data_IF_772194019859
#
_entry.id   IF_772194019859
#
_cell.length_a   1.000
_cell.length_b   1.000
_cell.length_c   1.000
_cell.angle_alpha   90.00
_cell.angle_beta   90.00
_cell.angle_gamma   90.00
#
_symmetry.space_group_name_H-M   'P 1'
#
loop_
_entity.id
_entity.type
_entity.pdbx_description
1 polymer ?
#
# COMPACT_ATOMS: atom_id res chain seq x y z
N UNK A 1 12.80 -5.96 17.99
CA UNK A 1 11.94 -6.43 16.65
C UNK A 1 12.42 -5.47 15.11
N UNK A 2 12.88 -5.93 14.60
CA UNK A 2 13.51 -4.85 13.11
C UNK A 2 12.27 -5.02 12.15
N UNK A 3 11.66 -6.02 12.22
CA UNK A 3 10.35 -5.91 10.81
C UNK A 3 9.36 -7.00 11.30
N UNK A 4 8.65 -6.50 10.90
CA UNK A 4 6.85 -7.56 11.12
C UNK A 4 5.65 -6.88 10.36
N UNK A 5 4.99 -7.97 9.89
CA UNK A 5 3.57 -7.45 9.08
C UNK A 5 2.86 -6.85 10.42
N UNK A 6 2.09 -5.93 9.51
CA UNK A 6 0.99 -5.12 10.35
C UNK A 6 -0.31 -4.84 9.78
N UNK A 7 -1.24 -4.72 9.83
CA UNK A 7 -2.51 -4.62 9.35
C UNK A 7 -2.32 -3.08 8.84
N UNK A 8 -2.80 -2.38 7.62
CA UNK A 8 -2.67 -1.40 6.77
C UNK A 8 -4.31 -1.37 6.12
N UNK A 9 -4.49 -0.16 6.25
CA UNK A 9 -6.20 0.13 5.39
C UNK A 9 -5.80 0.84 4.15
N UNK A 10 -7.07 0.66 2.81
CA UNK A 10 -6.40 0.85 1.77
C UNK A 10 -7.77 1.51 1.38
N UNK A 11 -7.96 2.50 0.63
CA UNK A 11 -9.59 3.30 0.21
C UNK A 11 -9.22 3.18 -1.28
N UNK A 12 -10.42 1.98 -1.59
CA UNK A 12 -10.24 1.51 -3.27
C UNK A 12 -11.60 2.07 -3.53
N UNK A 13 -12.08 2.32 -5.12
CA UNK A 13 -12.94 2.67 -5.38
C UNK A 13 -13.52 1.53 -6.74
N UNK A 14 -14.70 1.64 -6.97
CA UNK A 14 -14.99 0.36 -7.93
C UNK A 14 -15.37 1.26 -8.96
N UNK A 15 -15.48 2.65 -9.35
CA UNK A 15 -15.39 3.29 -10.67
C UNK A 15 -14.68 3.26 -11.76
N UNK A 16 -14.65 2.33 -12.78
CA UNK A 16 -13.92 2.32 -13.87
C UNK A 16 -14.14 2.93 -15.34
N UNK A 17 -14.38 3.91 -15.08
CA UNK A 17 -14.42 4.78 -16.96
C UNK A 17 -13.00 5.67 -16.39
N UNK A 18 -12.41 5.51 -17.17
CA UNK A 18 -10.82 6.19 -17.11
C UNK A 18 -11.48 7.77 -17.14
N UNK A 19 -10.50 8.45 -16.37
CA UNK A 19 -10.83 9.85 -16.87
C UNK A 19 -9.74 10.66 -18.01
N UNK A 20 -10.36 11.32 -18.32
CA UNK A 20 -10.01 11.91 -19.90
C UNK A 20 -9.02 13.39 -18.83
N UNK A 21 -8.57 14.44 -20.04
CA UNK A 21 -7.69 15.50 -19.79
C UNK A 21 -8.62 16.22 -19.28
N UNK A 22 -9.74 16.35 -20.42
CA UNK A 22 -10.96 17.10 -20.72
C UNK A 22 -11.75 17.33 -19.36
N UNK A 23 -11.87 15.69 -18.50
CA UNK A 23 -12.89 15.51 -17.73
C UNK A 23 -11.96 15.99 -16.25
N UNK A 24 -10.34 15.72 -16.25
CA UNK A 24 -9.62 16.47 -14.85
C UNK A 24 -9.92 18.26 -15.01
N UNK A 25 -10.41 18.52 -16.03
CA UNK A 25 -10.00 20.23 -16.55
C UNK A 25 -11.52 21.07 -16.28
N UNK A 26 -12.39 19.93 -16.34
CA UNK A 26 -14.02 20.44 -15.54
C UNK A 26 -14.16 19.62 -13.96
N UNK A 27 -13.31 19.07 -13.69
CA UNK A 27 -13.51 18.28 -12.22
C UNK A 27 -12.65 19.35 -11.62
N UNK A 28 -11.56 20.43 -11.97
CA UNK A 28 -11.05 21.14 -11.05
C UNK A 28 -11.76 22.18 -10.99
N UNK A 29 -12.36 22.87 -12.20
CA UNK A 29 -13.52 23.71 -11.98
C UNK A 29 -14.54 23.19 -10.86
N UNK A 30 -15.50 22.21 -10.68
CA UNK A 30 -15.84 21.55 -9.56
C UNK A 30 -15.49 21.75 -8.06
N UNK A 31 -14.87 21.31 -8.17
CA UNK A 31 -14.34 20.48 -6.66
C UNK A 31 -14.53 21.88 -5.43
N UNK A 32 -14.62 23.40 -5.95
CA UNK A 32 -14.94 24.02 -5.43
C UNK A 32 -16.59 24.56 -5.08
N UNK A 33 -17.26 24.19 -5.86
CA UNK A 33 -18.36 24.31 -5.95
C UNK A 33 -19.48 23.59 -5.04
N UNK A 34 -20.72 24.37 -4.49
CA UNK A 34 -21.87 23.49 -4.11
C UNK A 34 -22.29 22.75 -4.98
N UNK A 35 -22.97 21.79 -4.66
CA UNK A 35 -23.98 20.58 -5.23
C UNK A 35 -24.84 21.42 -6.46
N UNK A 36 -25.93 22.47 -6.09
CA UNK A 36 -26.51 23.19 -7.26
C UNK A 36 -26.11 23.85 -8.15
N UNK A 37 -24.49 24.34 -7.86
CA UNK A 37 -23.63 24.66 -8.74
C UNK A 37 -23.11 23.87 -9.75
N UNK A 38 -22.85 22.68 -8.66
CA UNK A 38 -22.09 21.59 -10.12
C UNK A 38 -23.26 21.09 -10.97
N UNK A 39 -24.40 20.44 -10.31
CA UNK A 39 -25.36 20.22 -11.28
C UNK A 39 -26.03 21.30 -12.59
N UNK A 40 -25.99 22.37 -12.15
CA UNK A 40 -25.79 23.77 -13.14
C UNK A 40 -24.89 23.62 -14.20
N UNK A 41 -23.23 23.36 -13.59
CA UNK A 41 -22.58 23.67 -14.74
C UNK A 41 -22.05 22.42 -15.21
N UNK A 42 -22.50 21.11 -15.12
CA UNK A 42 -23.16 19.72 -15.72
C UNK A 42 -23.80 20.02 -16.87
N UNK A 43 -25.26 20.70 -16.79
CA UNK A 43 -26.08 20.60 -17.48
C UNK A 43 -25.76 20.81 -18.83
N UNK A 44 -24.31 21.69 -18.87
CA UNK A 44 -24.08 21.90 -20.23
C UNK A 44 -23.43 20.59 -21.16
N UNK A 45 -23.17 19.44 -20.41
CA UNK A 45 -22.61 18.51 -20.80
C UNK A 45 -23.52 17.25 -21.33
N UNK A 46 -22.79 16.40 -22.31
CA UNK A 46 -23.70 14.90 -22.58
C UNK A 46 -23.94 13.97 -20.91
N UNK A 47 -25.54 13.67 -20.81
CA UNK A 47 -25.65 13.26 -20.20
C UNK A 47 -24.96 11.88 -19.78
N UNK A 48 -23.84 11.04 -20.75
CA UNK A 48 -23.03 10.11 -19.63
C UNK A 48 -21.90 10.41 -18.91
N UNK A 49 -21.73 11.90 -20.06
CA UNK A 49 -20.71 12.94 -19.62
C UNK A 49 -20.90 13.35 -18.07
N UNK A 50 -21.99 13.63 -17.58
CA UNK A 50 -22.50 14.95 -16.84
C UNK A 50 -22.85 14.16 -15.59
N UNK A 51 -23.15 12.72 -15.79
CA UNK A 51 -23.14 11.83 -14.89
C UNK A 51 -22.01 11.11 -14.23
N UNK A 52 -20.82 10.37 -14.90
CA UNK A 52 -19.56 10.38 -14.68
C UNK A 52 -19.12 11.65 -14.04
N UNK A 53 -18.98 12.68 -14.37
CA UNK A 53 -17.93 13.68 -13.80
C UNK A 53 -19.15 14.26 -12.06
N UNK A 54 -19.93 13.98 -11.83
CA UNK A 54 -21.18 14.24 -10.87
C UNK A 54 -20.52 13.20 -10.05
N UNK A 55 -20.55 12.06 -10.27
CA UNK A 55 -20.43 10.46 -9.54
C UNK A 55 -19.10 11.32 -9.00
N UNK A 56 -18.15 11.28 -9.93
CA UNK A 56 -16.49 11.25 -9.24
C UNK A 56 -16.21 12.42 -8.50
N UNK A 57 -17.08 13.72 -9.19
CA UNK A 57 -16.68 14.86 -8.28
C UNK A 57 -17.50 14.56 -6.63
N UNK A 58 -18.75 14.25 -6.41
CA UNK A 58 -19.48 13.79 -5.51
C UNK A 58 -18.76 12.70 -4.52
N UNK A 59 -17.93 11.91 -5.02
CA UNK A 59 -17.08 11.25 -4.06
C UNK A 59 -15.59 11.51 -3.55
N UNK A 60 -15.18 12.39 -4.45
CA UNK A 60 -14.14 13.03 -3.89
C UNK A 60 -14.42 13.95 -3.33
N UNK A 61 -15.75 14.50 -2.97
CA UNK A 61 -15.73 15.33 -1.74
C UNK A 61 -15.87 14.66 -0.56
N UNK A 62 -17.08 13.75 -0.14
CA UNK A 62 -17.22 12.76 0.50
C UNK A 62 -15.97 11.78 1.12
N UNK A 63 -14.78 11.46 0.41
CA UNK A 63 -14.03 11.04 0.67
C UNK A 63 -12.90 12.17 1.17
N UNK A 64 -12.37 13.36 0.90
CA UNK A 64 -12.36 14.06 1.53
C UNK A 64 -12.55 14.83 2.62
N UNK A 65 -14.02 15.08 3.00
CA UNK A 65 -14.62 15.39 4.39
C UNK A 65 -14.10 14.54 5.07
N UNK A 66 -14.06 13.20 5.12
CA UNK A 66 -13.52 12.31 6.34
C UNK A 66 -12.32 11.80 6.25
N UNK A 67 -11.46 11.85 5.53
CA UNK A 67 -10.18 11.44 5.35
C UNK A 67 -9.33 12.81 5.66
N UNK A 68 -9.46 13.89 5.47
CA UNK A 68 -8.77 15.16 5.20
C UNK A 68 -7.72 15.45 4.31
N UNK A 69 -7.60 14.47 3.39
CA UNK A 69 -7.02 14.57 2.34
C UNK A 69 -7.93 15.33 1.29
N UNK A 70 -6.64 16.50 0.58
CA UNK A 70 -7.49 17.92 -0.33
C UNK A 70 -8.00 16.89 -2.12
N UNK A 71 -9.26 17.76 -2.09
CA UNK A 71 -9.85 17.25 -3.41
C UNK A 71 -9.03 17.60 -4.64
N UNK A 72 -7.72 18.02 -4.74
CA UNK A 72 -6.33 17.49 -5.96
C UNK A 72 -5.77 16.60 -5.83
N UNK A 73 -5.66 16.01 -4.75
CA UNK A 73 -4.49 15.15 -4.33
C UNK A 73 -5.57 13.67 -4.78
N UNK A 74 -6.64 14.04 -4.30
CA UNK A 74 -7.88 12.81 -4.49
C UNK A 74 -8.28 12.29 -6.22
N UNK A 75 -8.00 13.72 -6.73
CA UNK A 75 -8.77 13.94 -8.67
C UNK A 75 -7.28 13.62 -9.10
N UNK A 76 -6.19 13.40 -8.83
CA UNK A 76 -4.87 13.47 -9.04
C UNK A 76 -4.80 11.91 -9.15
N UNK A 77 -5.47 10.92 -8.10
CA UNK A 77 -5.33 10.17 -7.91
C UNK A 77 -6.24 8.41 -8.91
N UNK A 78 -7.41 9.69 -8.84
CA UNK A 78 -8.90 9.17 -9.91
C UNK A 78 -8.32 9.16 -11.26
N UNK A 79 -7.48 10.40 -11.42
CA UNK A 79 -6.93 10.26 -13.50
C UNK A 79 -5.57 9.10 -13.38
N UNK A 80 -5.07 8.85 -12.48
CA UNK A 80 -3.51 8.23 -12.86
C UNK A 80 -4.39 6.78 -12.66
N UNK A 81 -5.67 6.34 -11.88
CA UNK A 81 -6.49 5.24 -11.69
C UNK A 81 -5.41 4.32 -11.58
N UNK A 82 -4.80 3.82 -10.29
CA UNK A 82 -4.02 2.55 -10.16
C UNK A 82 -4.57 1.56 -9.62
N UNK A 83 -5.26 0.53 -10.34
CA UNK A 83 -5.71 -0.67 -10.37
C UNK A 83 -5.00 -1.45 -9.67
N UNK A 84 -5.89 -2.05 -8.43
CA UNK A 84 -5.38 -2.72 -7.39
C UNK A 84 -6.73 -4.35 -8.24
N UNK A 85 -5.44 -5.36 -8.04
CA UNK A 85 -5.79 -6.95 -8.45
C UNK A 85 -6.62 -6.87 -9.90
N UNK A 86 -7.61 -8.25 -10.47
CA UNK A 86 -7.92 -8.45 -11.48
C UNK A 86 -8.92 -7.43 -11.56
N UNK A 87 -9.93 -6.95 -10.73
CA UNK A 87 -11.06 -6.10 -10.98
C UNK A 87 -10.99 -4.65 -11.07
N UNK A 88 -12.22 -4.21 -11.95
CA UNK A 88 -11.92 -2.94 -11.72
C UNK A 88 -11.56 -1.60 -10.95
N UNK A 89 -10.97 -2.24 -9.92
CA UNK A 89 -11.46 -1.18 -8.71
C UNK A 89 -9.80 -0.64 -8.67
N UNK A 90 -10.39 0.92 -8.51
CA UNK A 90 -8.52 1.55 -8.15
C UNK A 90 -8.63 2.07 -6.90
N UNK A 91 -7.03 1.96 -6.67
CA UNK A 91 -6.48 2.25 -5.35
C UNK A 91 -6.00 3.91 -5.20
N UNK A 92 -6.91 4.80 -4.27
CA UNK A 92 -6.99 5.74 -3.98
C UNK A 92 -6.67 6.53 -3.07
N UNK A 93 -6.03 5.73 -2.16
CA UNK A 93 -5.71 6.28 -0.58
C UNK A 93 -4.91 4.86 -0.10
N UNK A 94 -3.50 4.92 -0.37
CA UNK A 94 -2.77 3.53 0.13
C UNK A 94 -2.39 4.20 1.60
N UNK A 95 -2.53 3.07 2.46
CA UNK A 95 -1.70 3.59 3.89
C UNK A 95 -2.60 4.47 4.61
N UNK A 96 -3.74 3.97 4.93
CA UNK A 96 -4.86 5.46 5.51
C UNK A 96 -4.50 4.94 7.09
N UNK A 97 -4.09 6.18 7.81
CA UNK A 97 -4.26 5.77 9.09
C UNK A 97 -5.51 5.49 10.31
N UNK A 98 -5.42 4.22 10.77
CA UNK A 98 -6.12 3.34 11.64
C UNK A 98 -7.39 4.37 12.20
N UNK A 99 -7.58 5.03 12.70
CA UNK A 99 -8.76 5.92 12.88
C UNK A 99 -9.34 6.48 11.78
N UNK A 100 -8.93 6.84 11.05
CA UNK A 100 -9.21 7.32 9.43
C UNK A 100 -9.82 6.58 8.74
N UNK A 101 -9.65 5.62 8.81
CA UNK A 101 -10.33 4.27 8.35
C UNK A 101 -11.41 3.68 9.12
N UNK A 102 -11.25 3.49 10.18
CA UNK A 102 -12.33 3.68 11.06
C UNK A 102 -13.58 4.49 10.83
N UNK A 103 -13.09 5.84 10.69
CA UNK A 103 -14.14 6.62 10.81
C UNK A 103 -14.40 6.85 8.57
N UNK A 104 -14.00 6.12 8.17
CA UNK A 104 -14.36 6.62 7.13
C UNK A 104 -14.66 4.69 6.45
N UNK A 105 -14.90 3.90 7.48
CA UNK A 105 -15.60 2.55 7.54
C UNK A 105 -17.42 3.03 7.64
N UNK A 106 -17.36 3.73 8.56
CA UNK A 106 -18.48 4.31 9.43
C UNK A 106 -19.24 4.99 8.48
N UNK A 107 -18.85 6.06 7.94
CA UNK A 107 -19.92 7.34 7.26
C UNK A 107 -19.84 7.43 5.60
N UNK A 108 -18.42 6.46 5.20
CA UNK A 108 -18.48 6.00 3.54
C UNK A 108 -19.44 4.37 3.46
N UNK A 109 -19.50 3.50 4.54
CA UNK A 109 -20.14 2.07 4.49
C UNK A 109 -21.82 2.42 3.61
N UNK A 110 -22.20 3.56 3.23
CA UNK A 110 -23.44 3.94 2.32
C UNK A 110 -23.60 4.19 1.14
N UNK A 111 -21.68 3.94 0.82
CA UNK A 111 -21.38 4.31 -1.32
C UNK A 111 -20.94 3.17 -1.86
N UNK A 112 -21.80 2.05 -2.86
CA UNK A 112 -21.45 1.38 -3.13
C UNK A 112 -20.11 1.07 -3.96
N UNK A 113 -19.62 2.54 -3.78
CA UNK A 113 -18.14 2.41 -4.89
C UNK A 113 -17.05 2.91 -3.91
N UNK A 114 -17.29 2.82 -2.74
CA UNK A 114 -15.91 3.08 -1.79
C UNK A 114 -15.62 2.27 -1.11
N UNK A 115 -14.88 1.61 -0.71
CA UNK A 115 -14.34 0.05 0.00
C UNK A 115 -13.23 0.26 1.13
N UNK A 116 -12.98 0.38 2.04
CA UNK A 116 -12.23 0.42 2.98
C UNK A 116 -11.57 -1.01 2.96
N UNK A 117 -10.57 -1.61 2.57
CA UNK A 117 -9.35 -2.77 2.52
C UNK A 117 -8.74 -2.86 3.82
N UNK A 118 -8.58 -3.84 4.46
CA UNK A 118 -7.10 -4.29 4.77
C UNK A 118 -6.40 -4.88 4.31
N UNK A 119 -4.53 -4.79 4.39
CA UNK A 119 -3.98 -5.36 3.74
C UNK A 119 -2.57 -5.27 4.68
N UNK A 120 -2.17 -6.44 4.34
CA UNK A 120 -0.70 -6.65 5.34
C UNK A 120 0.44 -5.71 4.80
N UNK A 121 1.21 -5.09 5.52
CA UNK A 121 1.85 -4.25 5.27
C UNK A 121 2.99 -4.35 5.67
N UNK A 122 4.63 -4.66 5.63
CA UNK A 122 5.31 -4.42 6.06
C UNK A 122 5.87 -3.41 6.93
N UNK A 123 6.27 -3.54 7.94
CA UNK A 123 6.63 -2.30 8.69
C UNK A 123 7.89 -2.54 9.72
N UNK A 124 8.79 -1.60 9.58
CA UNK A 124 10.54 -1.23 10.05
C UNK A 124 10.15 -0.69 11.20
N UNK A 125 9.95 -0.70 12.64
CA UNK A 125 9.99 0.41 13.96
C UNK A 125 10.85 0.75 13.77
N UNK A 126 12.40 0.19 13.65
CA UNK A 126 13.72 1.30 13.65
C UNK A 126 14.14 1.94 12.58
N UNK A 127 12.90 1.85 11.30
CA UNK A 127 13.20 2.51 10.35
C UNK A 127 14.53 2.35 9.68
N UNK A 128 15.72 3.21 9.58
CA UNK A 128 16.68 2.87 9.28
C UNK A 128 17.91 1.57 9.87
N UNK A 129 17.74 1.65 10.81
CA UNK A 129 18.46 0.56 11.77
C UNK A 129 19.23 -0.48 11.13
N UNK A 130 20.16 -0.93 10.85
CA UNK A 130 20.50 -2.46 9.95
C UNK A 130 19.63 -2.49 8.79
N UNK A 131 19.70 -1.34 8.20
CA UNK A 131 19.10 -0.97 6.66
C UNK A 131 19.18 -2.09 5.19
N UNK A 132 21.20 -1.94 5.74
CA UNK A 132 21.48 -2.85 4.65
C UNK A 132 21.58 -4.39 4.87
N UNK A 133 21.58 -4.23 6.00
CA UNK A 133 21.64 -6.20 6.39
C UNK A 133 20.06 -6.49 6.17
N UNK A 134 18.98 -5.80 6.95
CA UNK A 134 17.62 -6.32 7.21
C UNK A 134 17.16 -6.29 5.04
N UNK A 135 17.40 -5.06 4.48
CA UNK A 135 16.91 -5.29 3.53
C UNK A 135 14.77 -4.19 2.95
N UNK A 136 14.71 -4.99 2.31
CA UNK A 136 12.80 -4.11 2.02
C UNK A 136 12.72 -5.02 1.06
N UNK A 137 11.18 -5.05 1.00
CA UNK A 137 10.34 -5.57 0.36
C UNK A 137 9.68 -4.51 -0.73
N UNK A 138 9.22 -4.79 -2.13
CA UNK A 138 8.53 -4.12 -2.72
C UNK A 138 7.33 -5.38 -3.67
N UNK A 139 6.80 -4.56 -4.24
CA UNK A 139 5.80 -5.74 -4.80
C UNK A 139 5.97 -6.20 -6.04
N UNK A 140 6.05 -7.66 -6.43
CA UNK A 140 6.58 -8.02 -7.26
C UNK A 140 6.46 -7.81 -8.89
N UNK A 141 7.36 -7.41 -9.62
CA UNK A 141 7.25 -7.06 -10.99
C UNK A 141 6.92 -8.58 -11.97
N UNK A 142 6.50 -8.05 -13.36
CA UNK A 142 5.72 -9.07 -14.06
C UNK A 142 6.91 -9.95 -14.52
N UNK A 143 8.58 -9.69 -14.47
CA UNK A 143 9.48 -10.64 -14.61
C UNK A 143 9.32 -11.75 -13.85
N UNK A 144 9.25 -10.94 -12.64
CA UNK A 144 9.77 -11.54 -10.74
C UNK A 144 8.61 -13.01 -10.81
N UNK A 145 7.29 -12.29 -11.21
CA UNK A 145 6.13 -13.00 -11.25
C UNK A 145 6.15 -14.49 -12.19
N UNK A 146 6.76 -14.25 -13.26
CA UNK A 146 6.75 -15.55 -14.10
C UNK A 146 7.94 -16.05 -13.43
N UNK A 147 8.63 -15.55 -13.11
CA UNK A 147 9.73 -16.73 -12.49
C UNK A 147 8.96 -17.13 -10.94
N UNK A 148 8.28 -16.70 -10.24
CA UNK A 148 7.87 -16.87 -9.03
C UNK A 148 6.40 -18.12 -8.57
N UNK A 149 5.39 -17.52 -10.05
CA UNK A 149 4.25 -17.99 -10.12
C UNK A 149 3.56 -19.64 -9.34
N UNK A 150 4.57 -19.96 -10.04
CA UNK A 150 4.48 -21.48 -9.46
C UNK A 150 5.20 -22.03 -8.54
N UNK A 151 6.15 -21.19 -7.28
CA UNK A 151 5.95 -21.23 -6.28
C UNK A 151 4.87 -20.73 -5.18
N UNK A 152 4.07 -20.50 -5.59
CA UNK A 152 2.78 -19.75 -4.64
C UNK A 152 2.51 -17.98 -4.81
N UNK A 153 3.29 -17.61 -5.83
CA UNK A 153 3.79 -15.98 -5.73
C UNK A 153 1.96 -15.53 -6.21
N UNK A 154 1.73 -14.33 -5.94
CA UNK A 154 0.31 -13.54 -6.80
C UNK A 154 0.93 -12.06 -7.36
N UNK A 155 0.23 -12.17 -8.21
CA UNK A 155 0.97 -10.57 -8.95
C UNK A 155 1.04 -9.54 -8.09
N UNK A 156 0.11 -9.42 -7.34
CA UNK A 156 0.26 -8.34 -5.91
C UNK A 156 1.11 -8.87 -4.76
N UNK A 157 1.77 -9.41 -4.58
CA UNK A 157 2.39 -9.62 -3.43
C UNK A 157 3.56 -9.27 -3.42
N UNK A 158 4.14 -8.42 -2.32
CA UNK A 158 5.20 -7.97 -1.79
C UNK A 158 6.35 -9.30 -1.99
N UNK A 159 7.19 -8.76 -2.34
CA UNK A 159 8.70 -9.71 -2.26
C UNK A 159 9.78 -8.98 -1.64
N UNK A 160 10.88 -9.90 -1.16
CA UNK A 160 12.01 -8.99 -0.47
C UNK A 160 12.92 -8.58 -1.76
N UNK A 161 13.67 -7.49 -1.58
CA UNK A 161 14.62 -6.74 -2.85
C UNK A 161 16.01 -7.10 -2.83
N UNK A 162 16.04 -6.80 -1.57
CA UNK A 162 17.58 -7.46 -0.61
C UNK A 162 17.63 -7.71 0.97
N UNK A 163 18.67 -7.98 1.08
CA UNK A 163 19.07 -8.01 2.67
C UNK A 163 18.73 -9.78 3.14
N UNK A 164 18.29 -9.56 4.20
CA UNK A 164 17.14 -10.91 4.96
C UNK A 164 16.28 -11.03 4.21
N UNK A 165 15.78 -9.88 3.67
CA UNK A 165 14.38 -9.85 3.33
C UNK A 165 13.97 -10.97 1.99
N UNK A 166 14.88 -10.43 1.18
CA UNK A 166 15.35 -11.22 0.09
C UNK A 166 15.53 -12.92 0.42
N UNK A 167 16.83 -12.92 1.28
CA UNK A 167 16.80 -14.42 1.45
C UNK A 167 16.11 -15.16 2.05
N UNK A 168 15.54 -14.79 2.62
CA UNK A 168 14.50 -15.63 3.80
C UNK A 168 12.88 -15.51 3.75
N UNK A 169 12.93 -14.79 1.98
CA UNK A 169 11.44 -14.47 1.79
C UNK A 169 10.43 -15.62 1.32
N UNK A 170 11.10 -16.65 1.18
CA UNK A 170 10.21 -17.85 0.93
C UNK A 170 9.53 -18.59 2.41
N UNK A 171 10.41 -18.33 3.37
CA UNK A 171 10.29 -18.73 4.47
C UNK A 171 9.49 -17.58 5.66
N UNK A 172 9.42 -16.10 5.02
CA UNK A 172 8.49 -14.90 6.13
C UNK A 172 7.43 -15.09 5.14
N UNK A 173 7.11 -15.45 4.13
CA UNK A 173 6.01 -15.22 3.45
C UNK A 173 4.78 -15.88 4.03
N UNK A 174 4.60 -17.31 4.57
CA UNK A 174 3.31 -17.61 4.85
C UNK A 174 2.55 -18.21 3.68
N UNK A 175 1.85 -18.84 3.81
CA UNK A 175 0.26 -18.99 3.17
C UNK A 175 -0.92 -18.40 3.04
N UNK A 176 -1.00 -18.21 1.51
CA UNK A 176 -2.65 -16.87 2.20
C UNK A 176 -3.84 -18.10 2.34
N UNK A 177 -4.90 -17.84 2.92
CA UNK A 177 -6.13 -18.20 3.01
C UNK A 177 -7.09 -17.92 1.43
N UNK A 178 -7.30 -18.85 1.35
CA UNK A 178 -8.69 -18.99 0.13
C UNK A 178 -10.06 -18.96 0.61
N UNK A 179 -10.70 -18.42 0.31
CA UNK A 179 -12.46 -18.58 0.55
C UNK A 179 -13.28 -18.26 -1.09
N UNK A 180 -13.77 -19.13 -1.11
CA UNK A 180 -14.85 -19.42 -2.06
C UNK A 180 -16.14 -19.37 -1.66
N UNK A 181 -16.81 -18.14 -2.42
CA UNK A 181 -18.39 -17.75 -2.37
C UNK A 181 -18.91 -17.95 -3.22
N UNK A 182 -20.03 -18.12 -3.35
CA UNK A 182 -21.22 -18.48 -4.66
C UNK A 182 -21.60 -17.00 -4.74
N UNK A 183 -21.58 -15.87 -5.71
CA UNK A 183 -22.21 -15.18 -6.41
C UNK A 183 -23.32 -15.03 -6.64
N UNK A 184 -24.39 -13.50 -6.78
CA UNK A 184 -25.74 -13.49 -7.38
C UNK A 184 -25.05 -12.98 -8.71
N UNK A 185 -25.78 -12.69 -9.51
CA UNK A 185 -25.60 -11.80 -10.84
C UNK A 185 -25.29 -10.46 -10.39
N UNK A 186 -25.10 -9.83 -9.61
CA UNK A 186 -24.94 -8.76 -9.34
C UNK A 186 -23.83 -8.72 -8.47
N UNK A 187 -23.01 -9.74 -8.19
CA UNK A 187 -21.64 -9.74 -7.76
C UNK A 187 -22.10 -10.52 -5.82
N UNK A 188 -23.02 -9.96 -5.68
CA UNK A 188 -22.92 -10.31 -3.86
C UNK A 188 -22.81 -11.46 -3.28
N UNK A 189 -22.38 -11.55 -2.70
CA UNK A 189 -22.17 -12.69 -1.81
C UNK A 189 -23.24 -13.79 -1.15
N UNK A 190 -23.58 -14.67 -1.90
CA UNK A 190 -24.96 -15.47 -1.51
C UNK A 190 -24.61 -16.85 -0.40
N UNK A 191 -23.49 -17.21 -1.02
CA UNK A 191 -22.59 -18.06 0.69
C UNK A 191 -21.35 -18.02 0.39
N UNK A 192 -20.78 -18.84 1.07
CA UNK A 192 -19.33 -19.15 1.53
C UNK A 192 -19.63 -20.81 1.18
N UNK A 193 -19.02 -21.13 0.51
CA UNK A 193 -19.35 -22.67 -0.19
C UNK A 193 -17.81 -23.26 0.58
N UNK A 194 -16.34 -22.89 0.51
CA UNK A 194 -15.33 -23.64 1.23
C UNK A 194 -14.43 -22.56 1.66
N UNK A 195 -13.31 -22.60 2.72
CA UNK A 195 -12.22 -21.53 3.06
C UNK A 195 -11.70 -22.17 3.72
N UNK A 196 -10.02 -21.87 3.01
CA UNK A 196 -8.87 -22.53 3.87
C UNK A 196 -8.04 -21.34 4.62
N UNK A 197 -7.77 -21.82 6.10
CA UNK A 197 -6.99 -20.73 6.77
C UNK A 197 -5.61 -19.66 6.09
N UNK A 198 -5.56 -18.83 6.35
CA UNK A 198 -4.14 -18.47 6.02
C UNK A 198 -2.75 -19.20 7.24
N UNK A 199 -1.85 -19.51 7.06
CA UNK A 199 -0.55 -19.85 7.56
C UNK A 199 0.59 -18.59 7.59
N UNK A 200 0.84 -18.24 8.66
CA UNK A 200 1.72 -17.28 8.63
C UNK A 200 3.12 -17.94 8.66
N UNK A 201 4.30 -16.95 7.45
CA UNK A 201 5.65 -17.33 7.74
C UNK A 201 5.88 -16.96 8.76
N UNK A 202 7.47 -17.89 8.54
CA UNK A 202 8.44 -18.28 9.68
C UNK A 202 8.62 -17.06 10.58
N UNK A 203 9.18 -17.20 11.65
CA UNK A 203 10.07 -15.61 12.24
C UNK A 203 11.83 -16.36 11.88
N UNK A 204 12.58 -15.24 11.41
CA UNK A 204 13.57 -15.04 11.46
C UNK A 204 14.85 -14.47 12.29
N UNK A 205 15.30 -14.89 13.36
CA UNK A 205 16.01 -14.37 14.66
C UNK A 205 17.54 -14.13 13.56
N UNK A 206 18.17 -12.87 13.99
CA UNK A 206 19.48 -12.29 13.87
C UNK A 206 20.30 -12.71 14.99
N UNK A 207 21.32 -12.24 14.72
CA UNK A 207 22.67 -12.24 15.68
C UNK A 207 22.97 -10.51 15.92
N UNK A 208 22.53 -10.30 15.31
CA UNK A 208 22.68 -8.47 15.58
C UNK A 208 21.76 -8.01 17.13
N UNK A 209 22.84 -7.43 17.47
CA UNK A 209 22.59 -6.94 19.21
C UNK A 209 21.72 -5.33 18.35
N UNK A 210 20.58 -5.14 19.32
CA UNK A 210 19.85 -3.95 18.47
C UNK A 210 20.34 -2.62 18.75
N UNK A 211 21.05 -2.73 20.73
CA UNK A 211 21.58 -1.87 21.72
C UNK A 211 22.76 -0.75 20.92
N UNK A 212 23.53 -1.94 20.56
CA UNK A 212 24.80 -2.05 19.84
C UNK A 212 25.23 -1.25 18.49
N UNK A 213 24.17 -2.09 17.85
CA UNK A 213 24.00 -1.44 16.18
C UNK A 213 22.68 -0.78 16.13
N UNK A 214 22.23 0.70 17.37
CA UNK A 214 21.22 2.02 18.01
C UNK A 214 22.94 2.42 17.78
N UNK A 215 23.54 2.32 18.74
CA UNK A 215 24.45 3.27 19.23
C UNK A 215 25.48 3.19 18.44
N UNK A 216 25.60 2.25 17.53
CA UNK A 216 26.88 2.51 16.23
C UNK A 216 26.34 3.15 14.90
N UNK A 217 25.34 3.27 15.00
CA UNK A 217 24.47 3.64 13.51
C UNK A 217 24.49 5.51 13.94
N UNK A 218 24.14 5.49 15.10
CA UNK A 218 24.33 7.40 15.79
C UNK A 218 25.65 7.39 15.56
N UNK A 219 26.77 6.92 15.96
CA UNK A 219 28.27 7.10 15.79
C UNK A 219 28.49 7.76 14.52
N UNK A 220 28.13 6.82 13.74
CA UNK A 220 28.06 7.33 12.46
C UNK A 220 27.43 8.23 11.31
N UNK A 221 26.67 9.06 12.44
CA UNK A 221 25.82 9.93 11.98
C UNK A 221 26.75 11.46 11.24
N UNK A 222 25.77 11.56 10.44
CA UNK A 222 26.77 12.39 9.26
C UNK A 222 28.29 11.92 8.59
N UNK A 223 28.54 10.90 8.65
CA UNK A 223 29.87 10.13 8.23
C UNK A 223 29.60 9.21 6.96
N UNK A 224 30.22 8.81 5.96
CA UNK A 224 30.21 7.35 4.93
C UNK A 224 31.05 6.53 5.59
N UNK A 225 30.86 5.20 5.90
CA UNK A 225 31.65 4.22 5.95
C UNK A 225 30.83 3.08 6.46
N UNK A 226 31.61 1.86 7.33
CA UNK A 226 30.85 0.54 7.45
C UNK A 226 31.74 0.79 8.99
N UNK A 227 30.90 -0.29 9.64
CA UNK A 227 31.36 -0.98 10.97
C UNK A 227 31.14 -2.14 11.05
N UNK A 228 31.60 -3.06 11.31
CA UNK A 228 31.37 -4.83 11.52
C UNK A 228 31.95 -5.21 13.06
N UNK A 229 31.03 -5.42 13.93
CA UNK A 229 32.03 -6.17 15.01
C UNK A 229 31.60 -7.81 14.64
N UNK A 230 31.93 -8.73 14.88
CA UNK A 230 31.74 -10.35 14.73
C UNK A 230 32.37 -10.83 15.97
N UNK A 231 31.64 -11.52 16.60
CA UNK A 231 32.30 -12.76 17.41
C UNK A 231 33.05 -13.70 17.10
N UNK A 232 34.15 -13.39 17.92
CA UNK A 232 36.07 -14.56 17.30
C UNK A 232 35.63 -15.35 17.29
N UNK A 233 35.21 -16.21 18.39
CA UNK A 233 34.90 -17.67 18.40
C UNK A 233 33.60 -18.66 17.14
N UNK A 234 32.83 -17.92 17.58
CA UNK A 234 31.35 -18.15 16.60
C UNK A 234 31.38 -17.38 14.78
N UNK A 235 31.98 -16.31 14.50
CA UNK A 235 31.47 -16.04 13.48
C UNK A 235 30.58 -15.49 13.57
N UNK A 236 29.47 -15.07 14.26
CA UNK A 236 27.83 -14.42 14.81
C UNK A 236 28.73 -12.70 14.60
N UNK A 237 27.98 -12.03 13.47
CA UNK A 237 27.60 -10.62 13.65
C UNK A 237 27.05 -10.23 14.44
N UNK A 238 27.29 -9.62 15.37
CA UNK A 238 26.87 -8.32 16.57
C UNK A 238 26.54 -7.25 16.09
N UNK A 239 27.24 -6.63 15.09
CA UNK A 239 26.53 -5.35 14.41
C UNK A 239 27.08 -5.17 13.24
N UNK A 240 26.17 -4.32 11.84
CA UNK A 240 26.88 -4.35 10.76
C UNK A 240 26.30 -2.97 10.67
N UNK A 241 26.95 -1.94 10.41
CA UNK A 241 26.99 -0.68 10.24
C UNK A 241 27.14 -0.27 9.13
N UNK A 242 26.39 0.45 7.58
CA UNK A 242 27.05 0.97 6.48
C UNK A 242 26.53 2.62 6.05
N UNK A 243 26.74 3.31 6.46
CA UNK A 243 26.57 5.00 6.46
C UNK A 243 26.89 5.42 5.05
N UNK A 244 25.86 6.45 4.26
CA UNK A 244 24.32 6.10 4.88
C UNK A 244 23.01 5.30 4.99
N UNK A 245 22.64 5.39 5.86
CA UNK A 245 22.09 4.07 6.33
C UNK A 245 20.35 5.14 5.74
N UNK A 246 19.26 4.23 5.08
CA UNK A 246 18.36 4.61 4.23
C UNK A 246 17.24 3.68 5.11
N UNK A 247 15.58 5.06 5.15
CA UNK A 247 14.55 4.36 5.73
C UNK A 247 13.96 3.06 4.87
N UNK A 248 13.39 2.35 5.76
CA UNK A 248 13.22 1.08 5.12
C UNK A 248 11.52 0.71 4.79
N UNK A 249 10.89 1.80 5.75
CA UNK A 249 9.49 2.35 5.22
C UNK A 249 9.26 3.36 3.93
N UNK A 250 10.34 4.59 3.58
CA UNK A 250 10.45 5.05 2.57
C UNK A 250 10.14 4.00 1.64
N UNK A 251 11.60 3.25 1.54
CA UNK A 251 11.76 2.60 0.31
C UNK A 251 10.52 1.41 0.33
N UNK A 252 9.67 0.95 1.38
CA UNK A 252 8.70 -0.36 1.10
C UNK A 252 7.37 0.43 0.93
N UNK A 253 7.23 1.63 1.03
CA UNK A 253 6.09 2.21 0.54
C UNK A 253 6.23 2.66 -1.28
N UNK A 254 5.02 2.87 -1.83
CA UNK A 254 5.32 3.34 -2.77
C UNK A 254 5.94 4.73 -3.07
N UNK A 255 7.20 4.47 -3.41
CA UNK A 255 7.68 6.17 -3.35
C UNK A 255 7.07 7.06 -4.75
N UNK A 256 6.86 8.23 -4.23
CA UNK A 256 6.58 9.31 -5.49
C UNK A 256 8.11 9.42 -5.95
N UNK A 257 8.01 9.99 -7.70
CA UNK A 257 8.94 10.59 -8.34
C UNK A 257 9.57 12.05 -7.54
N UNK A 258 9.37 12.54 -6.43
CA UNK A 258 9.39 13.49 -5.65
C UNK A 258 10.04 12.49 -4.59
N UNK A 259 10.39 11.88 -4.06
CA UNK A 259 10.71 11.40 -2.85
C UNK A 259 12.42 10.56 -3.08
N UNK A 260 12.75 10.18 -4.54
CA UNK A 260 13.85 9.81 -4.86
C UNK A 260 14.49 11.21 -4.90
#
# INVERSE_FOLDING_TARGET
LLAKNITGYQLIHTDTKPLTPKDMEILNQLKNMNEQQISERLSTERKPVAEKLYDTIMDVKKISAVTGYTPDYLLDRFFKQQRVGTDKKILVIEDLDKNVALKAIEKLNNTDRIDIVEYNKRFYPENNIASNVIGYVKPINEKEYKDLKDEGYQNNDLIGKKGVEKSYDKEMKGQDGMENVEVDAKGNTVRQVNSTESTAGKNVYLSIDLDLQKYMTDAFSGKSGAFIAMEAKTGKIITFVSSPEIDLNLLSSRISDSDW
#
